data_IF_227885099512
#
_entry.id   IF_227885099512
#
_cell.length_a   1.000
_cell.length_b   1.000
_cell.length_c   1.000
_cell.angle_alpha   90.00
_cell.angle_beta   90.00
_cell.angle_gamma   90.00
#
_symmetry.space_group_name_H-M   'P 1'
#
loop_
_entity.id
_entity.type
_entity.pdbx_description
1 polymer ?
#
# COMPACT_ATOMS: atom_id res chain seq x y z
N UNK A 1 31.18 33.30 9.84
CA UNK A 1 31.33 32.31 9.21
C UNK A 1 30.06 32.44 8.33
N UNK A 2 30.57 32.31 7.10
CA UNK A 2 29.69 32.43 6.30
C UNK A 2 29.06 30.43 5.39
N UNK A 3 28.04 30.96 5.49
CA UNK A 3 27.69 29.27 5.09
C UNK A 3 27.17 29.32 3.65
N UNK A 4 28.53 28.08 2.91
CA UNK A 4 28.44 27.89 1.91
C UNK A 4 27.00 27.93 1.03
N UNK A 5 26.34 28.43 -0.19
CA UNK A 5 26.08 28.42 -0.91
C UNK A 5 25.46 26.48 -0.98
N UNK A 6 24.29 25.92 -0.88
CA UNK A 6 23.99 24.64 -0.68
C UNK A 6 24.07 24.52 -2.01
N UNK A 7 24.67 23.20 -2.34
CA UNK A 7 25.36 22.48 -4.04
C UNK A 7 23.87 22.38 -4.38
N UNK A 8 23.61 22.83 -6.11
CA UNK A 8 22.97 21.95 -6.51
C UNK A 8 22.31 20.49 -6.10
N UNK A 9 21.12 20.64 -5.93
CA UNK A 9 20.02 19.84 -5.40
C UNK A 9 20.77 17.88 -5.97
N UNK A 10 21.69 16.87 -5.24
CA UNK A 10 21.85 15.85 -5.64
C UNK A 10 21.16 14.72 -5.98
N UNK A 11 19.62 15.67 -4.69
CA UNK A 11 18.66 14.30 -4.81
C UNK A 11 17.82 14.73 -6.22
N UNK A 12 17.26 14.29 -7.21
CA UNK A 12 16.18 14.34 -7.96
C UNK A 12 14.90 13.91 -7.30
N UNK A 13 14.79 13.35 -6.19
CA UNK A 13 13.69 12.98 -5.56
C UNK A 13 13.76 13.14 -4.09
N UNK A 14 13.93 13.79 -2.88
CA UNK A 14 13.77 13.91 -1.71
C UNK A 14 12.40 13.59 -1.20
N UNK A 15 12.41 13.02 0.32
CA UNK A 15 10.59 13.16 1.01
C UNK A 15 11.37 14.41 1.74
N UNK A 16 10.29 15.39 1.85
CA UNK A 16 10.27 16.86 2.11
C UNK A 16 9.82 16.67 4.06
N UNK A 17 8.54 15.88 4.04
CA UNK A 17 7.70 15.70 5.10
C UNK A 17 6.82 14.75 5.38
N UNK A 18 6.73 14.35 6.54
CA UNK A 18 6.16 12.84 7.18
C UNK A 18 4.89 13.35 8.08
N UNK A 19 3.81 12.94 7.85
CA UNK A 19 2.40 13.61 9.01
C UNK A 19 1.87 12.09 8.66
N UNK A 20 0.96 12.66 9.54
CA UNK A 20 -0.03 11.47 10.08
C UNK A 20 -1.10 10.85 9.09
N UNK A 21 -0.93 11.39 7.98
CA UNK A 21 -2.07 11.70 6.64
C UNK A 21 -1.27 10.95 5.62
N UNK A 22 -0.23 11.07 5.36
CA UNK A 22 0.78 10.49 4.07
C UNK A 22 2.06 11.65 4.45
N UNK A 23 3.22 11.29 3.39
CA UNK A 23 3.92 11.43 3.21
C UNK A 23 4.27 12.79 1.77
N UNK A 24 5.41 13.75 2.29
CA UNK A 24 5.38 14.66 1.09
C UNK A 24 6.65 14.53 0.50
N UNK A 25 6.92 14.48 -0.63
CA UNK A 25 8.37 14.22 -1.31
C UNK A 25 8.09 15.37 -2.33
N UNK A 26 9.59 15.87 -2.92
CA UNK A 26 9.74 16.76 -3.96
C UNK A 26 10.68 15.47 -5.15
N UNK A 27 10.27 15.43 -6.16
CA UNK A 27 10.41 15.17 -7.50
C UNK A 27 10.65 16.40 -8.36
N UNK A 28 11.90 16.76 -8.94
CA UNK A 28 12.25 17.54 -9.53
C UNK A 28 11.99 18.96 -8.70
N UNK A 29 11.30 19.68 -9.60
CA UNK A 29 10.49 21.28 -8.59
C UNK A 29 9.12 20.83 -8.32
N UNK A 30 8.46 19.77 -8.32
CA UNK A 30 7.37 19.41 -7.61
C UNK A 30 7.54 18.69 -6.71
N UNK A 31 6.36 19.50 -6.25
CA UNK A 31 6.10 18.87 -4.76
C UNK A 31 4.94 17.81 -4.94
N UNK A 32 4.76 16.19 -4.46
CA UNK A 32 3.93 15.29 -4.27
C UNK A 32 3.28 15.19 -3.22
N UNK A 33 2.09 14.78 -2.84
CA UNK A 33 1.47 14.21 -1.79
C UNK A 33 0.73 12.61 -1.84
N UNK A 34 1.58 11.57 -1.13
CA UNK A 34 1.30 10.70 -0.72
C UNK A 34 0.40 9.95 0.38
N UNK A 35 -1.10 10.22 0.04
CA UNK A 35 -1.71 9.86 0.82
C UNK A 35 -2.19 8.70 1.62
N UNK A 36 -1.91 7.73 3.05
CA UNK A 36 -1.42 6.81 3.44
C UNK A 36 -2.57 6.01 3.28
N UNK A 37 -4.25 6.84 2.83
CA UNK A 37 -5.29 6.04 2.30
C UNK A 37 -5.11 5.17 1.45
N UNK A 38 -4.20 5.49 0.60
CA UNK A 38 -3.94 5.30 -1.05
C UNK A 38 -2.21 4.16 -0.77
N UNK A 39 -1.70 4.50 -0.01
CA UNK A 39 -0.55 3.93 0.18
C UNK A 39 -0.02 3.61 1.16
N UNK A 40 -0.94 2.18 1.81
CA UNK A 40 -1.73 2.33 3.16
C UNK A 40 0.30 1.32 3.98
N UNK A 41 0.76 0.81 2.81
CA UNK A 41 1.65 -0.32 3.25
C UNK A 41 3.01 0.85 3.93
N UNK A 42 3.09 2.25 4.06
CA UNK A 42 3.89 3.27 4.33
C UNK A 42 3.75 3.11 5.72
N UNK A 43 2.44 2.89 6.37
CA UNK A 43 2.39 3.57 7.55
C UNK A 43 2.91 3.01 8.84
N UNK A 44 3.39 1.93 8.92
CA UNK A 44 3.92 0.78 9.45
C UNK A 44 5.84 0.81 9.41
N UNK A 45 6.01 1.49 8.37
CA UNK A 45 8.13 1.62 7.74
C UNK A 45 8.38 2.62 8.61
N UNK A 46 9.97 1.78 8.94
CA UNK A 46 10.52 2.70 10.03
C UNK A 46 11.06 3.85 9.16
N UNK A 47 10.85 5.43 9.72
CA UNK A 47 11.12 6.76 9.11
C UNK A 47 12.46 6.69 8.27
N UNK A 48 13.86 5.51 8.49
CA UNK A 48 15.12 5.43 7.52
C UNK A 48 14.80 4.68 6.56
N UNK A 49 13.69 3.92 6.63
CA UNK A 49 13.76 3.35 4.88
C UNK A 49 12.23 4.07 4.32
N UNK A 50 11.03 4.79 5.17
CA UNK A 50 10.54 5.53 3.97
C UNK A 50 11.73 6.84 3.37
N UNK A 51 12.30 7.21 4.01
CA UNK A 51 13.80 8.91 3.35
C UNK A 51 14.31 8.20 2.42
N UNK A 52 14.79 6.71 2.02
CA UNK A 52 15.30 6.51 1.27
C UNK A 52 14.91 6.27 -0.03
N UNK A 53 14.26 7.23 -0.83
CA UNK A 53 13.71 6.86 -1.57
C UNK A 53 15.07 7.51 -2.82
N UNK A 54 14.60 6.82 -4.24
CA UNK A 54 15.41 6.78 -5.59
C UNK A 54 14.36 6.74 -6.58
N UNK A 55 14.97 7.43 -7.32
CA UNK A 55 14.74 7.79 -8.87
C UNK A 55 15.20 6.31 -9.80
N UNK A 56 14.46 5.33 -9.75
CA UNK A 56 14.62 4.71 -10.91
C UNK A 56 14.75 4.54 -12.44
N UNK A 57 13.88 5.82 -12.48
CA UNK A 57 14.09 5.91 -13.77
C UNK A 57 13.33 7.13 -14.11
N UNK A 58 13.28 8.14 -15.14
CA UNK A 58 11.66 8.70 -15.70
C UNK A 58 10.48 8.59 -15.16
N UNK A 59 10.15 9.46 -13.98
CA UNK A 59 8.71 9.09 -13.62
C UNK A 59 8.71 8.05 -12.77
N UNK A 60 9.57 7.12 -12.41
CA UNK A 60 9.40 5.87 -11.26
C UNK A 60 10.59 6.52 -10.25
N UNK A 61 9.53 5.86 -9.11
CA UNK A 61 10.46 5.90 -7.86
C UNK A 61 10.29 4.59 -7.23
N UNK A 62 11.56 4.19 -6.49
CA UNK A 62 12.35 2.99 -5.68
C UNK A 62 12.70 3.19 -4.11
N UNK A 63 11.65 2.63 -3.52
CA UNK A 63 12.31 2.31 -1.90
C UNK A 63 13.02 1.01 -2.27
N UNK A 64 14.37 1.11 -2.05
CA UNK A 64 15.05 0.15 -1.70
C UNK A 64 14.90 -0.84 -0.66
N UNK A 65 14.66 -0.19 0.49
CA UNK A 65 14.73 -1.01 1.91
C UNK A 65 13.13 -1.39 1.93
N UNK A 66 12.25 -1.07 1.39
CA UNK A 66 10.74 -1.05 1.41
C UNK A 66 10.60 -2.30 0.51
N UNK A 67 11.70 -2.82 -0.97
CA UNK A 67 10.98 -3.07 -2.25
C UNK A 67 9.65 -2.92 -2.73
N UNK A 68 9.73 -1.41 -2.96
CA UNK A 68 8.25 -0.54 -3.19
C UNK A 68 8.96 0.19 -4.40
N UNK A 69 8.29 0.16 -5.78
CA UNK A 69 7.98 1.13 -6.60
C UNK A 69 6.81 1.51 -6.99
N UNK A 70 6.69 2.85 -7.43
CA UNK A 70 5.31 3.69 -7.63
C UNK A 70 6.01 4.56 -8.82
N UNK A 71 4.98 4.63 -9.91
CA UNK A 71 5.08 5.64 -10.70
C UNK A 71 4.72 7.08 -10.68
N UNK A 72 5.13 7.84 -10.74
CA UNK A 72 4.78 9.80 -10.31
C UNK A 72 3.02 10.06 -10.75
N UNK A 73 3.00 8.81 -11.97
CA UNK A 73 1.43 9.03 -12.49
C UNK A 73 0.24 9.09 -11.40
N UNK A 74 1.00 7.61 -10.83
CA UNK A 74 0.28 6.18 -9.52
C UNK A 74 0.02 8.06 -8.17
N UNK A 75 0.96 8.58 -7.99
CA UNK A 75 0.64 9.85 -7.06
C UNK A 75 -0.30 10.55 -7.45
N UNK A 76 -0.18 11.73 -8.94
CA UNK A 76 -1.26 12.36 -9.29
C UNK A 76 -2.78 11.99 -9.84
N UNK A 77 -2.78 10.52 -9.84
CA UNK A 77 -3.63 10.14 -10.26
C UNK A 77 -4.10 8.56 -9.32
N UNK A 78 -3.79 8.87 -8.44
CA UNK A 78 -4.34 7.58 -7.76
C UNK A 78 -5.80 6.96 -8.46
N UNK A 79 -6.47 7.55 -9.02
CA UNK A 79 -8.01 6.61 -9.11
C UNK A 79 -7.94 6.21 -10.87
N UNK A 80 -7.00 6.03 -11.49
CA UNK A 80 -6.50 5.52 -12.38
C UNK A 80 -5.75 4.18 -11.95
N UNK A 81 -5.02 4.42 -10.51
CA UNK A 81 -4.34 2.94 -10.76
C UNK A 81 -4.56 2.27 -9.11
N UNK A 82 -5.78 2.06 -8.55
CA UNK A 82 -6.16 1.35 -7.43
C UNK A 82 -5.53 0.37 -6.76
N UNK A 83 -4.24 0.99 -6.46
CA UNK A 83 -3.18 -0.08 -5.71
C UNK A 83 -3.23 -0.72 -4.41
N UNK A 84 -4.94 -0.97 -4.08
CA UNK A 84 -5.37 -1.20 -2.90
C UNK A 84 -6.53 -2.67 -3.23
N UNK A 85 -6.50 -3.54 -3.22
CA UNK A 85 -7.56 -4.51 -3.72
C UNK A 85 -9.22 -3.99 -3.01
N UNK A 86 -10.20 -3.87 -3.66
CA UNK A 86 -11.29 -3.32 -3.23
C UNK A 86 -11.77 -5.25 -2.73
N UNK A 87 -11.12 -5.73 -3.02
CA UNK A 87 -12.05 -7.75 -2.49
C UNK A 87 -12.08 -7.72 -1.05
N UNK A 88 -12.95 -7.74 -0.31
CA UNK A 88 -13.15 -8.15 0.76
C UNK A 88 -11.85 -9.56 1.07
N UNK A 89 -11.55 -9.37 2.14
CA UNK A 89 -10.88 -10.79 2.50
C UNK A 89 -11.64 -12.03 2.42
N UNK A 90 -12.10 -12.67 1.82
CA UNK A 90 -12.36 -14.00 1.80
C UNK A 90 -13.96 -14.06 2.38
N UNK A 91 -14.81 -14.14 2.05
CA UNK A 91 -16.03 -14.50 2.44
C UNK A 91 -16.27 -15.62 2.11
N UNK A 92 -15.51 -16.53 3.35
CA UNK A 92 -15.77 -18.08 2.98
C UNK A 92 -17.28 -18.56 2.62
N UNK A 93 -16.91 -19.41 1.27
CA UNK A 93 -18.12 -19.71 0.56
C UNK A 93 -18.30 -20.65 1.75
N UNK A 94 -19.70 -20.45 2.20
CA UNK A 94 -20.80 -21.60 2.74
C UNK A 94 -21.41 -22.19 1.88
N UNK A 95 -20.39 -23.41 2.12
CA UNK A 95 -20.90 -24.29 0.59
C UNK A 95 -22.40 -24.67 1.68
N UNK A 96 -23.22 -25.28 0.94
CA UNK A 96 -24.75 -26.11 1.60
C UNK A 96 -24.02 -26.75 2.69
N UNK A 97 -24.47 -26.95 3.74
CA UNK A 97 -24.44 -27.28 4.93
C UNK A 97 -25.42 -28.71 4.26
N UNK A 98 -24.61 -29.80 3.82
CA UNK A 98 -25.82 -31.15 3.54
C UNK A 98 -26.68 -31.22 4.18
N UNK A 99 -27.89 -31.55 5.03
CA UNK A 99 -28.53 -31.82 6.02
C UNK A 99 -28.54 -33.70 5.71
N UNK A 100 -28.14 -34.31 6.22
CA UNK A 100 -28.03 -35.54 7.06
C UNK A 100 -29.05 -35.96 7.47
N UNK A 101 -30.16 -36.05 7.12
CA UNK A 101 -31.57 -36.72 8.08
C UNK A 101 -31.23 -37.82 8.21
N UNK A 102 -30.92 -38.40 9.74
CA UNK A 102 -30.82 -40.02 10.02
C UNK A 102 -32.42 -39.95 10.14
N UNK A 103 -32.95 -40.89 8.95
CA UNK A 103 -34.08 -41.31 9.48
C UNK A 103 -33.96 -43.04 10.78
N UNK A 104 -34.83 -42.65 11.66
CA UNK A 104 -35.17 -43.74 12.36
C UNK A 104 -36.15 -44.51 11.64
N UNK A 105 -35.34 -46.13 11.80
CA UNK A 105 -36.58 -47.29 11.89
C UNK A 105 -36.90 -47.68 13.23
N UNK A 106 -38.39 -47.68 12.57
CA UNK A 106 -39.33 -48.15 13.20
C UNK A 106 -40.00 -49.56 12.99
N UNK A 107 -40.11 -50.48 13.79
CA UNK A 107 -40.83 -51.72 13.42
C UNK A 107 -40.01 -52.27 15.20
N UNK A 108 -41.35 -52.85 15.96
CA UNK A 108 -42.84 -53.11 15.88
C UNK A 108 -42.55 -54.63 16.13
N UNK A 109 -42.80 -55.35 17.24
CA UNK A 109 -43.53 -56.19 17.55
C UNK A 109 -43.61 -57.60 16.94
N UNK A 110 -43.57 -58.80 17.56
CA UNK A 110 -43.62 -59.99 17.53
C UNK A 110 -42.40 -60.87 18.12
N UNK A 111 -42.68 -61.68 18.84
CA UNK A 111 -43.90 -62.68 19.93
C UNK A 111 -43.68 -62.71 21.61
#
# INVERSE_FOLDING_TARGET
MRSARRGRSTSQVEITQISAHGIWLLAGDRELFMPFEQFPWFRTESIAAVMKVELAGPGHLYWPDLDVDLAIESIDHPERFPLVSQVPPNRAVKGPVGARTRRKPTRGRGA
#
